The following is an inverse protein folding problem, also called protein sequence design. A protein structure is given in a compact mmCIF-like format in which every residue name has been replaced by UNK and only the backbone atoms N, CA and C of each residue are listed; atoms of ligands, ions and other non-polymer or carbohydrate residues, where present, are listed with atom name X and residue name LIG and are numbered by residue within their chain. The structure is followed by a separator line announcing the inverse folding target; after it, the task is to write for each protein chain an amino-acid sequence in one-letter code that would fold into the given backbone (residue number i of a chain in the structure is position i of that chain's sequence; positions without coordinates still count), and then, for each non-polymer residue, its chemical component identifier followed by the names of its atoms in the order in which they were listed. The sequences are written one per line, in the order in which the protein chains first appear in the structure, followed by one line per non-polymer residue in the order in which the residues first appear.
data_IF_725650333556
#
_entry.id   IF_725650333556
#
_cell.length_a   1.000
_cell.length_b   1.000
_cell.length_c   1.000
_cell.angle_alpha   90.00
_cell.angle_beta   90.00
_cell.angle_gamma   90.00
#
_symmetry.space_group_name_H-M   'P 1'
#
loop_
_entity.id
_entity.type
_entity.pdbx_description
1 polymer ?
#
# COMPACT_ATOMS: atom_id res chain seq x y z
N UNK A 1 11.95 -24.28 -7.87
CA UNK A 1 12.11 -22.22 -7.22
C UNK A 1 11.15 -21.97 -6.65
N UNK A 2 11.01 -21.75 -5.30
CA UNK A 2 9.70 -21.14 -4.67
C UNK A 2 9.56 -19.62 -5.52
N UNK A 3 7.80 -19.60 -5.80
CA UNK A 3 7.23 -18.49 -6.05
C UNK A 3 7.13 -17.06 -5.21
N UNK A 4 8.32 -16.50 -6.20
CA UNK A 4 8.74 -14.84 -5.22
C UNK A 4 7.47 -14.72 -5.43
N UNK A 5 6.89 -13.72 -4.47
CA UNK A 5 5.48 -12.98 -4.45
C UNK A 5 6.58 -11.50 -4.65
N UNK A 6 6.24 -11.17 -6.04
CA UNK A 6 6.55 -10.25 -6.88
C UNK A 6 5.18 -8.88 -6.32
N UNK A 7 5.30 -7.97 -5.52
CA UNK A 7 4.71 -6.90 -5.50
C UNK A 7 5.40 -5.34 -6.66
N UNK A 8 4.54 -4.20 -6.32
CA UNK A 8 4.88 -3.17 -6.80
C UNK A 8 6.28 -2.84 -6.84
N UNK A 9 7.00 -2.10 -7.73
CA UNK A 9 8.15 -1.46 -7.58
C UNK A 9 7.70 -0.19 -6.22
N UNK A 10 8.88 0.40 -5.77
CA UNK A 10 8.89 1.91 -5.14
C UNK A 10 8.21 2.83 -6.57
N UNK A 11 8.84 3.14 -7.54
CA UNK A 11 8.17 3.50 -8.15
C UNK A 11 6.79 3.45 -8.96
N UNK A 12 6.65 2.61 -9.02
CA UNK A 12 4.41 1.68 -8.95
C UNK A 12 4.02 2.07 -7.88
N UNK A 13 4.50 1.82 -6.81
CA UNK A 13 3.92 2.60 -5.50
C UNK A 13 3.25 3.95 -5.36
N UNK A 14 4.62 4.92 -6.28
CA UNK A 14 4.59 6.28 -6.43
C UNK A 14 3.47 6.65 -7.39
N UNK A 15 3.78 5.81 -8.45
CA UNK A 15 2.76 6.17 -9.64
C UNK A 15 2.43 4.78 -10.49
N UNK A 16 1.38 4.30 -9.66
CA UNK A 16 -0.15 3.46 -9.93
C UNK A 16 -0.78 2.95 -11.12
N UNK A 17 -0.79 4.10 -11.51
CA UNK A 17 -0.68 4.22 -13.22
C UNK A 17 0.52 3.53 -14.29
N UNK A 18 2.02 3.63 -13.34
CA UNK A 18 2.74 2.84 -14.41
C UNK A 18 2.37 1.01 -14.35
N UNK A 19 1.72 0.73 -13.28
CA UNK A 19 1.84 -0.53 -12.97
C UNK A 19 0.85 -1.14 -14.46
N UNK A 20 1.31 -2.72 -14.67
CA UNK A 20 0.46 -2.94 -16.09
C UNK A 20 -0.80 -2.91 -16.04
N UNK A 21 -1.64 -2.55 -16.73
CA UNK A 21 -2.88 -2.06 -16.96
C UNK A 21 -4.18 -3.37 -16.21
N UNK A 22 -3.85 -4.58 -16.99
CA UNK A 22 -4.58 -5.48 -16.13
C UNK A 22 -4.13 -6.09 -14.93
N UNK A 23 -3.33 -5.92 -14.54
CA UNK A 23 -3.10 -6.53 -12.86
C UNK A 23 -3.59 -4.91 -11.93
N UNK A 24 -3.36 -3.75 -12.86
CA UNK A 24 -3.84 -2.54 -11.70
C UNK A 24 -5.50 -2.83 -11.73
N UNK A 25 -6.20 -3.29 -12.75
CA UNK A 25 -7.56 -3.38 -12.76
C UNK A 25 -7.92 -4.49 -11.72
N UNK A 26 -7.13 -5.41 -11.90
CA UNK A 26 -7.21 -6.67 -10.57
C UNK A 26 -7.12 -6.35 -9.45
N UNK A 27 -5.73 -5.47 -9.43
CA UNK A 27 -5.86 -5.18 -7.62
C UNK A 27 -6.83 -4.13 -7.11
N UNK A 28 -7.56 -3.21 -8.17
CA UNK A 28 -8.54 -2.28 -7.55
C UNK A 28 -9.78 -3.15 -7.71
N UNK A 29 -10.12 -4.00 -8.16
CA UNK A 29 -11.55 -4.94 -8.14
C UNK A 29 -11.35 -5.94 -6.86
N UNK A 30 -10.64 -6.17 -6.57
CA UNK A 30 -9.89 -7.11 -5.37
C UNK A 30 -10.21 -6.44 -4.04
N UNK A 31 -9.49 -5.36 -4.09
CA UNK A 31 -9.78 -4.33 -2.62
C UNK A 31 -11.52 -4.60 -2.37
N UNK A 32 -12.67 -4.70 -2.52
CA UNK A 32 -13.86 -5.27 -2.16
C UNK A 32 -13.84 -6.70 -2.55
N UNK A 33 -13.79 -7.35 -3.70
CA UNK A 33 -14.57 -8.56 -3.82
C UNK A 33 -13.32 -9.63 -3.09
N UNK A 34 -12.04 -9.59 -2.76
CA UNK A 34 -11.64 -10.24 -2.36
C UNK A 34 -9.91 -9.71 -1.26
N UNK A 35 -10.23 -8.80 -0.23
CA UNK A 35 -9.45 -7.83 0.20
C UNK A 35 -8.13 -9.06 0.68
N UNK A 36 -8.43 -10.07 1.16
CA UNK A 36 -7.18 -11.22 1.25
C UNK A 36 -6.03 -11.84 -0.07
N UNK A 37 -6.48 -11.44 -0.91
CA UNK A 37 -6.22 -11.64 -2.14
C UNK A 37 -4.72 -10.85 -2.49
N UNK A 38 -2.99 -11.81 -2.37
CA UNK A 38 -2.09 -10.81 -2.88
C UNK A 38 -1.90 -9.90 -3.50
N UNK A 39 -3.21 -9.63 -4.97
CA UNK A 39 -2.71 -8.99 -5.62
C UNK A 39 -2.91 -7.38 -5.45
N UNK A 40 -3.54 -7.09 -4.10
CA UNK A 40 -3.87 -6.27 -3.08
C UNK A 40 -2.57 -5.25 -2.86
N UNK A 41 -1.45 -6.26 -2.65
CA UNK A 41 0.46 -5.47 -2.62
C UNK A 41 -0.16 -4.12 -3.46
N UNK A 42 -0.35 -4.26 -5.16
CA UNK A 42 -0.44 -3.37 -5.91
C UNK A 42 -1.23 -2.13 -5.84
N UNK A 43 -2.28 -2.09 -4.12
CA UNK A 43 -2.44 -1.15 -4.05
C UNK A 43 -2.03 -0.34 -2.86
N UNK A 44 -0.90 -0.87 -2.35
CA UNK A 44 0.35 0.09 -1.69
C UNK A 44 0.54 1.09 -2.48
N UNK A 45 -0.41 2.28 -2.10
CA UNK A 45 -0.15 3.87 -2.63
C UNK A 45 -1.01 5.05 -2.04
N UNK A 46 -0.71 6.04 -1.94
CA UNK A 46 -1.98 7.17 -1.47
C UNK A 46 -2.32 7.29 -2.23
N UNK A 47 -2.70 6.80 -3.88
CA UNK A 47 -4.01 7.44 -4.65
C UNK A 47 -5.29 6.24 -5.19
N UNK A 48 -6.11 6.66 -5.42
CA UNK A 48 -7.60 6.05 -5.62
C UNK A 48 -7.08 5.27 -7.08
N UNK A 49 -7.70 4.44 -7.34
CA UNK A 49 -8.18 3.87 -8.68
C UNK A 49 -8.28 5.68 -9.98
N UNK A 50 -8.87 6.27 -9.72
CA UNK A 50 -8.74 7.45 -10.47
C UNK A 50 -7.23 8.29 -10.54
N UNK A 51 -6.39 8.04 -9.84
CA UNK A 51 -5.01 8.43 -9.76
C UNK A 51 -5.11 9.88 -8.58
N UNK A 52 -6.32 10.03 -7.73
CA UNK A 52 -6.34 11.19 -6.76
C UNK A 52 -5.69 10.86 -5.71
N UNK A 53 -5.08 11.55 -5.13
CA UNK A 53 -4.43 11.65 -3.88
C UNK A 53 -5.39 11.39 -2.39
N UNK A 54 -5.41 10.49 -1.37
CA UNK A 54 -6.34 10.41 -0.33
C UNK A 54 -5.60 11.57 0.50
N UNK A 55 -6.57 11.93 0.89
CA UNK A 55 -6.45 13.71 1.31
C UNK A 55 -7.82 13.94 2.32
N UNK A 56 -7.68 14.76 3.63
CA UNK A 56 -8.74 15.34 3.61
C UNK A 56 -8.47 16.92 3.90
N UNK A 57 -9.32 18.13 3.52
CA UNK A 57 -8.80 19.37 4.33
C UNK A 57 -10.07 19.95 5.14
N UNK A 58 -9.29 19.82 6.27
CA UNK A 58 -10.12 20.04 7.72
C UNK A 58 -10.79 21.24 8.15
N UNK A 59 -12.35 21.25 8.29
CA UNK A 59 -13.06 22.88 8.21
C UNK A 59 -12.30 23.71 8.98
N UNK A 60 -12.27 25.32 8.66
CA UNK A 60 -12.17 26.18 9.87
C UNK A 60 -12.76 25.96 10.90
N UNK A 61 -14.54 25.80 11.19
CA UNK A 61 -15.28 25.71 11.98
C UNK A 61 -14.91 24.44 12.80
N UNK A 62 -13.64 23.54 12.83
CA UNK A 62 -13.69 22.60 13.53
C UNK A 62 -11.77 22.96 13.83
N UNK A 63 -11.21 23.18 13.18
CA UNK A 63 -9.72 23.96 13.29
C UNK A 63 -9.66 24.99 14.22
N UNK A 64 -10.69 26.02 14.03
CA UNK A 64 -10.43 27.14 14.68
C UNK A 64 -8.91 28.26 14.40
N UNK A 65 -8.53 27.40 13.05
CA UNK A 65 -6.91 28.57 12.96
C UNK A 65 -7.88 29.20 11.01
N UNK A 66 -6.82 30.01 11.02
CA UNK A 66 -6.62 30.42 9.85
C UNK A 66 -5.74 29.64 8.66
N UNK A 67 -4.79 28.59 9.02
CA UNK A 67 -4.23 27.85 8.37
C UNK A 67 -4.62 26.44 7.61
N UNK A 68 -4.44 25.98 6.20
CA UNK A 68 -5.10 25.00 6.03
C UNK A 68 -4.14 24.13 6.70
N UNK A 69 -5.19 22.89 7.49
CA UNK A 69 -4.93 21.64 7.97
C UNK A 69 -5.63 20.56 6.77
N UNK A 70 -4.77 19.75 6.27
CA UNK A 70 -4.43 18.96 5.18
C UNK A 70 -4.34 17.41 5.90
N UNK A 71 -5.30 16.37 6.18
CA UNK A 71 -4.72 15.12 6.98
C UNK A 71 -4.51 14.41 5.50
N UNK A 72 -3.32 13.91 5.42
CA UNK A 72 -3.18 12.41 4.43
C UNK A 72 -3.62 11.09 5.34
N UNK A 73 -4.59 10.26 4.47
CA UNK A 73 -4.87 9.21 5.68
C UNK A 73 -5.00 7.61 4.67
N UNK A 74 -4.77 6.89 5.28
CA UNK A 74 -4.31 5.57 4.98
C UNK A 74 -5.31 4.55 5.25
N UNK A 75 -6.88 5.10 5.58
CA UNK A 75 -7.72 4.06 5.63
C UNK A 75 -7.87 2.77 4.61
N UNK A 76 -7.48 3.66 3.29
CA UNK A 76 -8.11 3.09 1.96
C UNK A 76 -6.55 1.85 1.69
N UNK A 77 -5.81 2.15 2.82
CA UNK A 77 -4.83 1.03 2.56
C UNK A 77 -5.51 -0.29 2.57
N UNK A 78 -4.86 -1.52 1.74
CA UNK A 78 -5.02 -2.70 1.68
C UNK A 78 -5.37 -3.74 2.97
N UNK A 79 -4.67 -3.17 4.14
CA UNK A 79 -5.23 -3.49 5.41
C UNK A 79 -5.70 -2.36 6.32
N UNK A 80 -6.34 -1.15 5.45
CA UNK A 80 -7.01 -0.27 6.39
C UNK A 80 -5.97 1.06 7.05
N UNK A 81 -4.39 -0.01 6.71
CA UNK A 81 -3.41 0.68 7.67
C UNK A 81 -2.33 1.45 6.62
N UNK A 82 -1.51 2.52 6.31
CA UNK A 82 -0.39 2.65 5.34
C UNK A 82 0.72 2.12 6.12
N UNK A 83 1.02 1.50 7.51
CA UNK A 83 1.86 0.26 8.10
C UNK A 83 2.22 -0.86 6.96
N UNK A 84 1.36 -0.89 6.12
CA UNK A 84 1.33 -2.42 5.38
C UNK A 84 2.84 -1.81 4.40
N UNK A 85 2.63 0.10 3.69
CA UNK A 85 3.85 -0.20 2.98
C UNK A 85 5.64 -0.15 3.70
N UNK A 86 5.39 0.17 5.04
CA UNK A 86 6.40 -0.32 5.97
C UNK A 86 7.17 -1.30 5.82
N UNK A 87 6.09 -2.33 6.44
CA UNK A 87 6.41 -4.13 6.13
C UNK A 87 7.00 -4.56 5.01
N UNK A 88 5.90 -3.85 3.85
CA UNK A 88 6.20 -4.47 2.38
C UNK A 88 7.44 -3.99 2.16
N UNK A 89 8.00 -2.58 2.28
CA UNK A 89 9.35 -1.92 2.12
C UNK A 89 10.33 -2.90 2.37
N UNK A 90 10.74 -2.96 3.73
CA UNK A 90 11.85 -3.84 4.44
C UNK A 90 11.41 -5.91 3.99
N UNK A 91 10.14 -5.83 3.19
CA UNK A 91 10.30 -7.30 2.97
C UNK A 91 10.82 -7.71 1.66
N UNK A 92 10.75 -6.55 0.72
CA UNK A 92 10.78 -6.64 -0.70
C UNK A 92 12.20 -6.90 -0.78
N UNK A 93 12.75 -5.82 -0.09
CA UNK A 93 14.32 -5.64 0.23
C UNK A 93 14.91 -6.74 0.34
N UNK A 94 14.44 -6.95 2.32
CA UNK A 94 15.20 -8.70 1.90
C UNK A 94 14.97 -9.81 0.96
N UNK A 95 14.20 -9.87 0.64
CA UNK A 95 13.72 -10.76 -0.69
C UNK A 95 14.86 -10.36 -1.91
N UNK A 96 14.92 -9.58 -1.87
CA UNK A 96 15.86 -9.33 -3.62
C UNK A 96 17.69 -9.16 -2.95
N UNK A 97 17.79 -9.02 -2.01
CA UNK A 97 18.82 -9.52 -1.40
C UNK A 97 19.34 -11.52 -1.39
N UNK A 98 18.20 -11.69 -1.02
CA UNK A 98 17.83 -13.33 -1.10
C UNK A 98 18.44 -13.24 0.70
N UNK A 99 18.25 -12.70 1.52
CA UNK A 99 18.20 -12.91 2.77
C UNK A 99 17.02 -13.24 3.28
N UNK A 100 15.54 -13.40 2.85
CA UNK A 100 14.74 -13.83 3.02
C UNK A 100 13.60 -14.14 2.10
N UNK A 101 13.13 -15.56 2.02
CA UNK A 101 12.82 -16.44 1.29
C UNK A 101 11.02 -16.27 2.34
N UNK A 102 9.73 -16.32 1.83
CA UNK A 102 8.57 -16.33 2.49
C UNK A 102 7.92 -17.44 2.73
N UNK A 103 8.59 -18.00 1.64
CA UNK A 103 7.61 -19.97 1.61
C UNK A 103 8.45 -20.34 3.12
N UNK A 104 9.70 -20.11 3.52
CA UNK A 104 11.18 -20.97 4.49
C UNK A 104 11.00 -20.79 5.84
N UNK A 105 11.33 -18.51 5.59
CA UNK A 105 11.28 -18.01 6.47
C UNK A 105 9.95 -17.90 7.33
N UNK A 106 9.71 -17.74 8.53
CA UNK A 106 9.04 -17.17 9.17
C UNK A 106 9.40 -15.58 9.87
N UNK A 107 8.18 -14.31 9.35
CA UNK A 107 8.71 -13.25 9.68
C UNK A 107 8.03 -12.85 10.74
N UNK A 108 8.83 -12.10 11.74
CA UNK A 108 8.22 -11.82 13.35
C UNK A 108 8.34 -10.34 13.20
N UNK A 109 7.57 -9.23 13.25
CA UNK A 109 7.07 -7.94 13.53
C UNK A 109 6.47 -7.15 14.65
N UNK A 110 7.68 -7.06 16.12
CA UNK A 110 7.18 -6.48 17.01
C UNK A 110 6.16 -5.24 16.61
N UNK A 111 5.12 -5.00 17.15
CA UNK A 111 4.15 -3.92 16.61
C UNK A 111 3.24 -3.56 17.71
N UNK A 112 2.79 -2.73 18.18
CA UNK A 112 1.39 -2.10 18.60
C UNK A 112 0.42 -2.10 17.61
N UNK A 113 0.05 -2.81 16.66
CA UNK A 113 -0.75 -3.17 15.86
C UNK A 113 -0.13 -3.51 13.90
#
# INVERSE_FOLDING_TARGET
MSKQILGPTFEEMLHPNTIAPAIRARALAARTQDPLDPINLFNITWRDGNNNIYYHVMPKELTGTDANIVVLYGKDFPSGSHKVGAAYSVLIEKQSFGEVDPSTHTLVWPSTG
#
